data_IF_125258915544
#
_entry.id   IF_125258915544
#
_cell.length_a   1.000
_cell.length_b   1.000
_cell.length_c   1.000
_cell.angle_alpha   90.00
_cell.angle_beta   90.00
_cell.angle_gamma   90.00
#
_symmetry.space_group_name_H-M   'P 1'
#
loop_
_entity.id
_entity.type
_entity.pdbx_description
1 polymer ?
#
# COMPACT_ATOMS: atom_id res chain seq x y z
N UNK A 1 -39.62 64.90 -18.45
CA UNK A 1 -39.91 63.56 -17.15
C UNK A 1 -38.70 62.96 -17.06
N UNK A 2 -38.14 63.30 -16.00
CA UNK A 2 -36.50 62.44 -15.62
C UNK A 2 -37.06 60.81 -15.58
N UNK A 3 -36.14 60.37 -16.64
CA UNK A 3 -35.93 58.77 -16.44
C UNK A 3 -35.54 58.38 -15.52
N UNK A 4 -36.02 57.47 -14.61
CA UNK A 4 -35.56 57.54 -13.12
C UNK A 4 -34.86 56.10 -13.49
N UNK A 5 -33.77 55.91 -12.82
CA UNK A 5 -32.47 54.72 -13.13
C UNK A 5 -33.06 53.50 -12.78
N UNK A 6 -33.93 52.48 -13.25
CA UNK A 6 -34.42 51.11 -13.02
C UNK A 6 -33.02 50.67 -13.21
N UNK A 7 -32.72 50.28 -10.57
CA UNK A 7 -31.86 49.33 -10.61
C UNK A 7 -32.14 48.23 -10.39
N UNK A 8 -31.41 47.78 -11.43
CA UNK A 8 -31.56 45.89 -11.53
C UNK A 8 -30.75 45.40 -10.83
N UNK A 9 -31.15 44.85 -9.68
CA UNK A 9 -30.34 43.93 -8.54
C UNK A 9 -29.97 42.36 -8.99
N UNK A 10 -29.50 42.02 -9.69
CA UNK A 10 -28.73 40.51 -9.81
C UNK A 10 -28.24 40.58 -9.06
N UNK A 11 -28.64 39.64 -7.70
CA UNK A 11 -28.29 39.00 -6.69
C UNK A 11 -27.82 37.49 -7.13
N UNK A 12 -26.65 37.07 -7.19
CA UNK A 12 -26.41 35.94 -7.77
C UNK A 12 -25.80 35.36 -6.16
N UNK A 13 -26.53 34.45 -5.65
CA UNK A 13 -26.41 33.56 -4.42
C UNK A 13 -25.57 32.79 -4.71
N UNK A 14 -24.37 33.08 -4.26
CA UNK A 14 -23.51 31.45 -4.65
C UNK A 14 -23.99 30.67 -2.61
N UNK A 15 -24.64 29.72 -3.28
CA UNK A 15 -24.71 28.49 -2.46
C UNK A 15 -23.62 27.78 -2.16
N UNK A 16 -22.57 28.20 -1.36
CA UNK A 16 -21.73 27.46 -0.45
C UNK A 16 -22.61 26.08 -0.17
N UNK A 17 -22.23 25.39 -1.27
CA UNK A 17 -22.74 23.39 -0.57
C UNK A 17 -21.40 23.24 0.13
N UNK A 18 -21.41 23.06 1.85
CA UNK A 18 -20.91 22.62 2.60
C UNK A 18 -21.48 21.58 2.97
N UNK A 19 -20.77 20.38 1.82
CA UNK A 19 -21.15 18.88 2.20
C UNK A 19 -20.85 18.38 3.22
N UNK A 20 -21.57 18.40 4.20
CA UNK A 20 -21.16 17.22 5.86
C UNK A 20 -21.59 15.99 5.66
N UNK A 21 -20.40 15.74 5.45
CA UNK A 21 -19.34 14.65 4.95
C UNK A 21 -19.52 13.97 6.94
N UNK A 22 -20.02 13.15 7.41
CA UNK A 22 -19.91 12.81 8.93
C UNK A 22 -19.26 11.53 8.51
N UNK A 23 -18.42 11.04 8.95
CA UNK A 23 -17.39 9.73 8.95
C UNK A 23 -16.19 9.77 9.32
N UNK A 24 -15.47 10.26 10.71
CA UNK A 24 -14.21 9.89 10.98
C UNK A 24 -13.47 8.70 10.54
N UNK A 25 -12.54 8.24 9.89
CA UNK A 25 -11.11 8.87 10.80
C UNK A 25 -10.41 9.50 10.08
N UNK A 26 -10.46 10.80 10.42
CA UNK A 26 -9.86 12.29 9.81
C UNK A 26 -8.15 12.33 9.85
N UNK A 27 -7.44 11.77 11.34
CA UNK A 27 -6.63 12.37 11.44
C UNK A 27 -5.89 11.78 10.71
N UNK A 28 -5.11 10.58 10.13
CA UNK A 28 -3.87 10.31 9.50
C UNK A 28 -4.14 10.81 7.72
N UNK A 29 -5.61 10.92 7.34
CA UNK A 29 -5.48 11.47 6.03
C UNK A 29 -5.43 13.25 5.68
N UNK A 30 -5.28 13.59 7.05
CA UNK A 30 -5.48 14.69 7.12
C UNK A 30 -4.23 15.44 6.45
N UNK A 31 -2.64 14.50 7.18
CA UNK A 31 -1.38 14.69 6.66
C UNK A 31 -1.35 14.36 5.50
N UNK A 32 -1.67 13.73 5.01
CA UNK A 32 -1.23 12.65 3.64
C UNK A 32 -1.79 13.54 2.20
N UNK A 33 -3.23 14.11 2.52
CA UNK A 33 -3.43 14.79 1.80
C UNK A 33 -3.24 16.60 1.95
N UNK A 34 -2.70 17.23 2.92
CA UNK A 34 -2.51 18.70 3.12
C UNK A 34 -2.57 19.21 2.29
N UNK A 35 -1.38 18.71 0.71
CA UNK A 35 -1.30 19.59 -0.41
C UNK A 35 -2.54 20.32 -0.93
N UNK A 36 -3.43 18.83 -1.01
CA UNK A 36 -5.15 19.11 -1.66
C UNK A 36 -5.84 19.89 -0.98
N UNK A 37 -5.85 19.76 0.48
CA UNK A 37 -6.86 20.79 1.41
C UNK A 37 -6.01 22.20 1.35
N UNK A 38 -4.44 22.49 0.92
CA UNK A 38 -3.95 23.86 0.95
C UNK A 38 -4.32 24.38 0.05
N UNK A 39 -4.81 23.52 -1.06
CA UNK A 39 -5.30 23.90 -2.40
C UNK A 39 -6.59 24.73 -2.62
N UNK A 40 -7.89 23.73 -1.32
CA UNK A 40 -8.33 24.18 -1.51
C UNK A 40 -9.18 25.43 -0.72
N UNK A 41 -8.28 25.23 0.40
CA UNK A 41 -7.68 26.95 1.24
C UNK A 41 -7.90 27.92 0.36
N UNK A 42 -6.93 27.90 -0.66
CA UNK A 42 -6.04 29.05 -1.59
C UNK A 42 -7.53 29.59 -2.52
N UNK A 43 -8.11 28.58 -2.79
CA UNK A 43 -9.59 28.60 -4.05
C UNK A 43 -10.61 29.51 -2.78
N UNK A 44 -11.09 28.89 -1.58
CA UNK A 44 -11.76 29.76 -0.80
C UNK A 44 -11.40 31.40 -0.89
N UNK A 45 -10.08 31.32 -0.03
CA UNK A 45 -9.71 32.85 -0.21
C UNK A 45 -9.48 33.99 -1.41
N UNK A 46 -9.78 33.21 -2.04
CA UNK A 46 -9.94 33.56 -3.85
C UNK A 46 -10.98 33.93 -3.88
N UNK A 47 -11.94 33.40 -3.69
CA UNK A 47 -13.67 33.22 -3.94
C UNK A 47 -13.69 34.49 -3.02
N UNK A 48 -13.35 34.63 -1.51
CA UNK A 48 -13.56 35.51 -1.07
C UNK A 48 -12.91 37.00 -1.27
N UNK A 49 -11.97 37.05 -1.51
CA UNK A 49 -11.43 38.52 -1.80
C UNK A 49 -12.31 38.77 -3.65
N UNK A 50 -12.61 38.28 -4.07
CA UNK A 50 -13.57 38.11 -5.22
C UNK A 50 -14.90 39.08 -5.20
N UNK A 51 -15.50 38.44 -4.28
CA UNK A 51 -16.57 38.40 -3.64
C UNK A 51 -16.62 40.09 -3.00
N UNK A 52 -15.57 40.44 -2.35
CA UNK A 52 -15.30 41.15 -1.58
C UNK A 52 -15.40 42.56 -2.27
N UNK A 53 -14.73 42.48 -3.94
CA UNK A 53 -14.94 43.41 -5.15
C UNK A 53 -16.39 44.08 -5.16
N UNK A 54 -16.69 45.56 -5.44
CA UNK A 54 -18.26 45.76 -5.94
C UNK A 54 -18.66 45.15 -7.18
N UNK A 55 -20.07 44.35 -6.76
CA UNK A 55 -20.34 43.31 -7.39
C UNK A 55 -21.82 43.99 -7.73
N UNK A 56 -22.03 45.10 -7.58
CA UNK A 56 -23.57 45.40 -7.93
C UNK A 56 -23.09 45.94 -9.44
N UNK A 57 -23.45 46.09 -10.38
CA UNK A 57 -23.92 46.91 -11.57
C UNK A 57 -25.07 47.93 -11.91
N UNK A 58 -24.96 48.78 -12.74
CA UNK A 58 -26.13 49.31 -13.39
C UNK A 58 -26.06 49.34 -14.90
N UNK A 59 -26.41 48.16 -15.04
CA UNK A 59 -26.95 47.87 -16.66
C UNK A 59 -27.95 48.32 -17.67
N UNK A 60 -27.88 49.03 -18.73
CA UNK A 60 -26.65 48.46 -19.19
C UNK A 60 -25.48 49.25 -19.29
N UNK A 61 -25.34 50.35 -19.03
CA UNK A 61 -23.80 51.34 -18.02
C UNK A 61 -23.08 50.22 -17.88
N UNK A 62 -23.07 49.49 -17.33
CA UNK A 62 -21.90 49.04 -16.37
C UNK A 62 -21.89 47.50 -17.39
N UNK A 63 -22.17 46.86 -18.38
CA UNK A 63 -22.61 45.32 -18.97
C UNK A 63 -21.22 44.88 -18.84
N UNK A 64 -19.76 45.87 -19.61
CA UNK A 64 -18.84 45.05 -19.59
C UNK A 64 -17.79 44.69 -18.57
N UNK A 65 -17.89 45.68 -17.09
CA UNK A 65 -17.92 44.81 -15.70
C UNK A 65 -18.46 44.02 -15.26
N UNK A 66 -19.68 43.97 -15.37
CA UNK A 66 -20.68 42.89 -15.01
C UNK A 66 -20.09 41.55 -15.20
N UNK A 67 -20.01 41.37 -16.67
CA UNK A 67 -19.69 40.67 -17.59
C UNK A 67 -18.25 39.78 -17.29
N UNK A 68 -17.17 40.87 -16.68
CA UNK A 68 -15.89 40.17 -16.01
C UNK A 68 -16.03 40.24 -14.72
N UNK A 69 -16.73 39.98 -14.00
CA UNK A 69 -17.23 40.27 -12.90
C UNK A 69 -17.60 38.53 -12.62
N UNK A 70 -18.71 38.40 -13.58
CA UNK A 70 -19.36 36.37 -14.15
C UNK A 70 -18.26 35.81 -14.32
N UNK A 71 -17.68 36.41 -15.53
CA UNK A 71 -16.27 35.40 -16.37
C UNK A 71 -15.41 35.06 -15.18
N UNK A 72 -14.98 36.11 -14.53
CA UNK A 72 -14.14 35.51 -12.81
C UNK A 72 -15.22 34.38 -12.03
N UNK A 73 -16.01 35.13 -11.32
CA UNK A 73 -16.59 33.97 -10.79
C UNK A 73 -16.86 32.47 -11.46
N UNK A 74 -17.12 32.60 -12.35
CA UNK A 74 -17.61 31.24 -13.27
C UNK A 74 -15.76 30.36 -13.46
N UNK A 75 -14.66 31.24 -13.69
CA UNK A 75 -13.55 30.22 -13.40
C UNK A 75 -13.17 30.05 -12.03
N UNK A 76 -13.04 31.12 -11.04
CA UNK A 76 -13.17 30.41 -9.77
C UNK A 76 -14.16 29.40 -9.03
N UNK A 77 -15.52 29.22 -10.05
CA UNK A 77 -16.13 28.25 -10.16
C UNK A 77 -15.62 26.68 -10.39
N UNK A 78 -15.02 26.73 -11.16
CA UNK A 78 -14.06 25.52 -12.34
C UNK A 78 -12.65 25.29 -11.38
N UNK A 79 -12.30 26.33 -10.36
CA UNK A 79 -11.40 26.19 -9.54
C UNK A 79 -11.61 25.53 -8.40
N UNK A 80 -12.57 25.63 -7.99
CA UNK A 80 -13.08 25.24 -6.44
C UNK A 80 -13.62 23.70 -6.81
N UNK A 81 -14.24 23.21 -8.28
CA UNK A 81 -14.77 22.18 -8.37
C UNK A 81 -13.34 21.10 -8.77
N UNK A 82 -12.14 21.51 -9.27
CA UNK A 82 -11.06 20.95 -9.40
C UNK A 82 -10.44 20.57 -8.62
N UNK A 83 -10.39 21.17 -6.86
CA UNK A 83 -9.28 21.18 -6.08
C UNK A 83 -10.33 20.35 -5.25
N UNK A 84 -11.97 20.59 -5.06
CA UNK A 84 -12.48 19.10 -4.03
C UNK A 84 -12.55 17.77 -5.60
N UNK A 85 -12.41 18.01 -6.60
CA UNK A 85 -12.36 16.63 -7.35
C UNK A 85 -10.55 16.11 -6.65
N UNK A 86 -9.78 16.71 -6.45
CA UNK A 86 -8.25 16.66 -6.06
C UNK A 86 -8.35 16.15 -4.99
N UNK A 87 -8.86 17.02 -3.90
CA UNK A 87 -8.95 16.21 -2.58
C UNK A 87 -9.58 14.84 -2.60
N UNK A 88 -10.68 14.82 -3.14
CA UNK A 88 -11.47 13.52 -3.03
C UNK A 88 -10.74 12.09 -3.62
N UNK A 89 -10.15 12.55 -4.65
CA UNK A 89 -9.39 11.59 -5.26
C UNK A 89 -7.92 11.24 -4.36
N UNK A 90 -7.47 12.30 -3.44
CA UNK A 90 -6.03 11.95 -2.87
C UNK A 90 -6.84 10.97 -1.58
N UNK A 91 -8.15 11.74 -0.51
CA UNK A 91 -8.56 10.22 0.00
C UNK A 91 -8.85 8.90 -0.42
N UNK A 92 -9.15 8.81 -1.60
CA UNK A 92 -9.82 7.35 -2.01
C UNK A 92 -8.64 6.63 -2.45
N UNK A 93 -7.51 7.15 -2.78
CA UNK A 93 -6.46 6.78 -3.27
C UNK A 93 -5.65 6.54 -1.49
N UNK A 94 -5.73 7.28 -0.41
CA UNK A 94 -5.42 6.51 0.94
C UNK A 94 -5.87 5.44 1.32
N UNK A 95 -7.43 5.96 0.99
CA UNK A 95 -8.13 4.36 1.59
C UNK A 95 -8.31 3.04 1.03
N UNK A 96 -7.83 3.42 -0.47
CA UNK A 96 -7.38 2.11 -1.19
C UNK A 96 -5.94 1.38 -0.55
N UNK A 97 -5.06 2.26 -0.35
CA UNK A 97 -3.44 1.84 0.33
C UNK A 97 -4.05 1.20 1.86
N UNK A 98 -4.48 1.99 2.40
CA UNK A 98 -5.17 1.51 3.84
C UNK A 98 -5.68 -0.19 3.72
N UNK A 99 -7.16 -0.05 2.80
CA UNK A 99 -7.14 -1.63 2.97
C UNK A 99 -6.88 -2.37 2.13
N UNK A 100 -5.25 -2.37 1.57
CA UNK A 100 -4.56 -3.22 1.07
C UNK A 100 -3.45 -3.12 1.95
N UNK A 101 -3.33 -2.77 2.80
CA UNK A 101 -2.20 -2.91 4.45
C UNK A 101 -3.05 -3.19 5.25
N UNK A 102 -4.29 -3.39 5.42
CA UNK A 102 -5.18 -4.34 5.84
C UNK A 102 -5.20 -5.34 5.57
N UNK A 103 -5.34 -5.84 4.40
CA UNK A 103 -5.20 -7.12 3.95
C UNK A 103 -3.74 -8.08 4.07
N UNK A 104 -2.68 -7.10 3.32
CA UNK A 104 -1.38 -7.88 3.73
C UNK A 104 -1.02 -7.82 5.58
N UNK A 105 -2.01 -7.73 6.19
CA UNK A 105 -1.87 -7.88 7.67
C UNK A 105 -2.41 -8.93 7.89
N UNK A 106 -3.47 -9.33 7.46
CA UNK A 106 -3.87 -10.96 7.64
C UNK A 106 -4.90 -10.34 9.12
N UNK A 107 -6.76 -10.28 8.81
CA UNK A 107 -7.34 -10.12 9.28
C UNK A 107 -8.08 -11.29 10.13
N UNK A 108 -7.37 -12.66 10.18
CA UNK A 108 -7.83 -13.89 11.32
C UNK A 108 -6.86 -13.33 12.46
N UNK A 109 -7.92 -14.14 13.52
CA UNK A 109 -7.33 -13.85 14.93
C UNK A 109 -5.99 -14.24 15.57
N UNK A 110 -5.18 -13.17 15.95
CA UNK A 110 -4.10 -13.56 16.29
C UNK A 110 -2.67 -13.20 15.21
N UNK A 111 -3.66 -12.65 14.36
CA UNK A 111 -2.08 -11.77 12.96
C UNK A 111 -1.49 -10.75 13.59
N UNK A 112 -0.19 -10.96 13.14
CA UNK A 112 0.05 -9.95 14.12
C UNK A 112 0.71 -8.64 13.21
N UNK A 113 0.57 -7.03 13.44
CA UNK A 113 0.60 -6.39 12.70
C UNK A 113 1.73 -5.85 11.53
N UNK A 114 1.81 -6.04 10.49
CA UNK A 114 2.86 -5.36 9.61
C UNK A 114 4.12 -4.46 10.56
N UNK A 115 5.27 -4.96 10.76
CA UNK A 115 6.05 -4.29 11.69
C UNK A 115 6.44 -3.27 11.15
N UNK A 116 6.34 -1.21 12.06
CA UNK A 116 6.77 -0.07 11.44
C UNK A 116 8.14 -0.10 11.05
N UNK A 117 8.44 0.43 9.62
CA UNK A 117 9.97 0.26 9.09
C UNK A 117 10.49 1.30 9.86
N UNK A 118 12.04 1.69 10.34
CA UNK A 118 12.78 2.54 10.62
C UNK A 118 13.06 3.25 9.45
N UNK A 119 13.41 4.66 9.83
CA UNK A 119 14.05 5.95 8.99
C UNK A 119 14.76 4.91 7.91
N UNK A 120 15.79 4.40 8.60
CA UNK A 120 17.14 4.18 7.70
C UNK A 120 16.88 3.05 6.79
N UNK A 121 15.91 2.24 7.21
CA UNK A 121 15.56 0.82 6.39
C UNK A 121 14.73 1.75 5.29
N UNK A 122 14.10 2.76 5.55
CA UNK A 122 13.17 3.30 4.44
C UNK A 122 14.33 3.67 3.40
N UNK A 123 15.43 4.54 3.95
CA UNK A 123 16.33 5.15 3.19
C UNK A 123 17.12 3.91 2.60
N UNK A 124 17.23 2.78 2.97
CA UNK A 124 18.50 1.74 2.29
C UNK A 124 17.47 1.35 1.35
N UNK A 125 16.37 1.21 1.74
CA UNK A 125 15.21 0.97 0.23
C UNK A 125 15.50 1.39 -1.00
N UNK A 126 15.02 3.15 -0.33
CA UNK A 126 15.04 3.94 -1.73
C UNK A 126 16.14 4.70 -2.38
N UNK A 127 17.29 3.83 -1.65
CA UNK A 127 18.74 4.16 -1.99
C UNK A 127 18.95 3.29 -2.83
N UNK A 128 18.13 1.77 -2.99
CA UNK A 128 18.18 1.14 -3.66
C UNK A 128 17.50 0.69 -5.06
N UNK A 129 16.93 1.41 -4.56
CA UNK A 129 15.66 1.52 -5.60
C UNK A 129 15.79 2.74 -6.92
N UNK A 130 16.65 3.65 -6.52
CA UNK A 130 17.62 4.53 -7.28
C UNK A 130 18.58 3.61 -8.35
N UNK A 131 18.81 2.77 -7.90
CA UNK A 131 19.83 1.74 -8.72
C UNK A 131 19.21 1.04 -10.27
N UNK A 132 18.00 1.26 -10.40
CA UNK A 132 17.45 0.77 -11.08
C UNK A 132 16.06 1.31 -12.05
N UNK A 133 16.04 1.48 -12.98
CA UNK A 133 15.18 2.35 -14.28
C UNK A 133 13.77 2.04 -13.20
N UNK A 134 13.13 2.86 -13.37
CA UNK A 134 11.43 2.86 -13.07
C UNK A 134 10.54 1.69 -14.05
N UNK A 135 10.95 1.83 -14.95
CA UNK A 135 10.61 0.72 -16.03
C UNK A 135 11.15 -0.51 -16.22
N UNK A 136 12.24 -0.84 -15.26
CA UNK A 136 12.80 -1.83 -15.17
C UNK A 136 11.61 -3.13 -14.89
N UNK A 137 11.57 -3.81 -16.16
CA UNK A 137 10.78 -5.12 -15.96
C UNK A 137 11.85 -6.30 -15.72
N UNK A 138 12.02 -6.91 -14.73
CA UNK A 138 12.71 -8.29 -14.59
C UNK A 138 13.16 -9.16 -15.60
N UNK A 139 14.19 -9.48 -16.65
CA UNK A 139 13.74 -10.59 -17.45
C UNK A 139 12.87 -12.18 -17.13
N UNK A 140 11.96 -12.12 -16.67
CA UNK A 140 11.03 -12.90 -16.51
C UNK A 140 11.22 -14.36 -16.42
N UNK A 141 12.66 -14.73 -15.87
CA UNK A 141 13.00 -16.05 -15.54
C UNK A 141 12.03 -16.72 -14.40
N UNK A 142 11.06 -17.49 -15.05
CA UNK A 142 10.38 -18.57 -14.40
C UNK A 142 11.46 -19.26 -12.74
N UNK A 143 11.12 -19.75 -11.97
CA UNK A 143 11.83 -20.92 -11.01
C UNK A 143 13.02 -21.81 -12.19
N UNK A 144 14.42 -21.64 -11.71
CA UNK A 144 14.90 -22.31 -12.75
C UNK A 144 14.80 -23.75 -12.88
N UNK A 145 15.39 -24.54 -13.28
CA UNK A 145 15.04 -26.28 -13.60
C UNK A 145 14.55 -27.03 -12.25
N UNK A 146 15.52 -26.18 -11.23
CA UNK A 146 15.16 -27.26 -9.52
C UNK A 146 14.54 -26.35 -9.09
N UNK A 147 13.11 -24.91 -9.74
CA UNK A 147 12.19 -24.71 -8.90
C UNK A 147 12.55 -23.52 -8.17
N UNK A 148 13.87 -22.93 -8.07
CA UNK A 148 14.57 -22.19 -7.08
C UNK A 148 14.12 -20.79 -8.16
N UNK A 149 13.60 -19.69 -7.48
CA UNK A 149 13.80 -18.39 -7.66
C UNK A 149 14.64 -17.70 -7.51
N UNK A 150 15.28 -16.88 -8.25
CA UNK A 150 16.55 -16.36 -7.98
C UNK A 150 16.50 -14.84 -8.55
N UNK A 151 17.77 -13.97 -7.79
CA UNK A 151 18.34 -12.81 -8.26
C UNK A 151 19.62 -12.82 -8.45
N UNK A 152 19.59 -12.57 -9.64
CA UNK A 152 21.14 -12.74 -10.01
C UNK A 152 22.05 -11.62 -9.31
N UNK A 153 23.15 -11.75 -9.33
CA UNK A 153 24.46 -10.88 -8.49
C UNK A 153 24.32 -9.64 -9.37
N UNK A 154 24.30 -10.09 -10.59
CA UNK A 154 24.77 -9.18 -11.24
C UNK A 154 23.30 -8.03 -11.78
N UNK A 155 22.41 -8.48 -11.51
CA UNK A 155 21.29 -7.89 -12.41
C UNK A 155 20.99 -6.36 -12.06
N UNK A 156 20.47 -5.40 -11.95
CA UNK A 156 19.79 -4.28 -11.30
C UNK A 156 19.35 -4.15 -9.80
N UNK A 157 18.13 -4.87 -9.78
CA UNK A 157 17.37 -5.16 -8.65
C UNK A 157 18.67 -5.83 -7.52
N UNK A 158 19.52 -6.74 -7.70
CA UNK A 158 20.08 -7.25 -6.62
C UNK A 158 20.38 -6.67 -5.47
N UNK A 159 20.68 -5.21 -4.99
CA UNK A 159 20.83 -4.78 -4.17
C UNK A 159 19.71 -4.23 -3.46
N UNK A 160 18.65 -4.05 -4.07
CA UNK A 160 17.44 -4.54 -3.32
C UNK A 160 16.84 -5.29 -2.61
N UNK A 161 16.75 -6.28 -3.66
CA UNK A 161 17.01 -8.01 -2.76
C UNK A 161 17.83 -8.22 -1.26
N UNK A 162 19.12 -7.66 -1.47
CA UNK A 162 20.14 -7.94 -0.39
C UNK A 162 19.39 -6.82 1.11
N UNK A 163 19.23 -5.79 0.77
CA UNK A 163 18.85 -5.24 1.60
C UNK A 163 17.12 -5.30 2.29
N UNK A 164 16.41 -6.22 1.28
CA UNK A 164 15.11 -6.27 2.03
C UNK A 164 14.99 -7.95 2.48
N UNK A 165 16.10 -8.87 1.84
CA UNK A 165 16.25 -10.22 2.93
C UNK A 165 16.83 -9.66 4.08
N UNK A 166 17.29 -8.54 4.36
CA UNK A 166 17.79 -8.30 5.60
C UNK A 166 16.96 -7.80 6.89
N UNK A 167 15.91 -7.56 6.56
CA UNK A 167 15.01 -7.17 7.41
C UNK A 167 13.47 -8.03 6.88
N UNK A 168 13.30 -8.88 6.50
CA UNK A 168 12.32 -10.06 6.28
C UNK A 168 12.60 -11.41 6.24
N UNK A 169 11.88 -12.20 6.83
CA UNK A 169 10.82 -12.30 7.77
C UNK A 169 11.11 -11.65 8.83
N UNK A 170 10.45 -10.86 9.54
CA UNK A 170 10.38 -10.41 10.83
C UNK A 170 11.27 -11.34 12.05
N UNK A 171 12.01 -11.42 12.36
CA UNK A 171 12.90 -12.61 13.42
C UNK A 171 12.27 -12.89 14.90
N UNK A 172 11.41 -11.66 15.30
CA UNK A 172 10.73 -11.75 16.53
C UNK A 172 9.49 -11.21 16.77
N UNK A 173 8.68 -12.06 16.10
CA UNK A 173 7.20 -11.49 16.23
C UNK A 173 6.36 -11.26 17.35
N UNK A 174 6.93 -12.10 18.27
CA UNK A 174 6.43 -12.54 20.00
C UNK A 174 5.44 -13.60 20.11
N UNK A 175 5.10 -14.21 21.48
CA UNK A 175 4.77 -15.03 21.65
C UNK A 175 3.58 -15.76 21.31
N UNK A 176 2.62 -14.76 21.15
CA UNK A 176 1.02 -15.45 21.31
C UNK A 176 0.81 -15.00 19.10
N UNK A 177 1.80 -14.75 18.45
CA UNK A 177 1.46 -14.84 16.86
C UNK A 177 1.22 -15.73 16.14
N UNK A 178 0.03 -15.91 15.50
CA UNK A 178 -0.60 -16.99 14.84
C UNK A 178 -0.34 -16.47 13.10
N UNK A 179 0.25 -17.27 11.95
CA UNK A 179 0.43 -17.11 10.81
C UNK A 179 -0.24 -18.34 10.29
N UNK A 180 -1.26 -17.88 9.02
CA UNK A 180 -2.38 -18.62 8.72
C UNK A 180 -3.07 -19.35 9.46
N UNK A 181 -3.27 -18.71 10.69
CA UNK A 181 -4.35 -18.90 11.92
C UNK A 181 -3.64 -19.56 12.73
N UNK A 182 -2.57 -20.21 12.41
CA UNK A 182 -1.86 -21.24 12.97
C UNK A 182 -1.05 -20.97 14.14
N UNK A 183 -1.01 -21.30 15.46
CA UNK A 183 0.25 -20.67 16.45
C UNK A 183 1.77 -21.41 16.32
N UNK A 184 2.96 -20.27 16.80
CA UNK A 184 3.84 -21.18 16.46
C UNK A 184 4.17 -22.43 17.42
N UNK A 185 4.73 -23.90 16.84
CA UNK A 185 4.50 -24.90 16.82
C UNK A 185 5.86 -24.90 18.47
N UNK A 186 5.31 -25.57 19.26
CA UNK A 186 6.47 -25.96 20.96
C UNK A 186 7.49 -26.87 20.28
N UNK A 187 8.30 -26.92 21.18
CA UNK A 187 9.48 -27.99 21.03
C UNK A 187 8.43 -29.45 21.76
N UNK A 188 9.00 -30.20 20.84
CA UNK A 188 8.19 -31.76 21.16
C UNK A 188 7.17 -31.63 20.29
N UNK A 189 6.71 -30.70 19.91
CA UNK A 189 5.81 -30.94 18.47
C UNK A 189 6.00 -31.67 17.44
N UNK A 190 4.89 -32.38 16.65
CA UNK A 190 5.19 -33.11 15.25
C UNK A 190 5.75 -31.96 14.60
N UNK A 191 7.13 -32.13 13.49
CA UNK A 191 6.96 -31.53 12.24
C UNK A 191 5.81 -31.81 11.18
N UNK A 192 4.93 -30.88 11.02
CA UNK A 192 4.43 -31.33 10.05
C UNK A 192 4.65 -31.72 8.14
N UNK A 193 5.82 -31.21 7.93
CA UNK A 193 6.62 -31.31 6.89
C UNK A 193 7.14 -33.27 6.84
N UNK A 194 7.12 -33.97 8.25
CA UNK A 194 7.45 -35.10 8.25
C UNK A 194 9.08 -35.26 8.48
N UNK A 195 9.74 -36.17 8.87
CA UNK A 195 8.97 -38.05 9.26
C UNK A 195 8.18 -37.88 10.24
N UNK A 196 7.69 -38.81 10.83
CA UNK A 196 6.91 -39.14 11.92
C UNK A 196 7.22 -39.13 13.21
N UNK A 197 8.71 -38.88 13.32
CA UNK A 197 9.46 -39.31 14.22
C UNK A 197 10.17 -38.01 14.28
N UNK A 198 10.12 -36.81 13.44
CA UNK A 198 10.58 -35.53 13.61
C UNK A 198 10.10 -34.49 14.39
N UNK A 199 10.19 -34.52 15.83
CA UNK A 199 9.70 -33.57 16.50
C UNK A 199 10.15 -31.96 16.39
N UNK A 200 9.53 -31.05 16.49
CA UNK A 200 10.24 -29.59 16.71
C UNK A 200 11.08 -29.57 17.71
N UNK A 201 12.28 -29.52 17.63
CA UNK A 201 13.75 -29.19 18.23
C UNK A 201 14.33 -27.60 19.06
N UNK A 202 14.83 -27.54 19.54
CA UNK A 202 15.21 -26.19 20.37
C UNK A 202 15.29 -26.46 22.10
N UNK A 203 14.86 -25.24 22.74
CA UNK A 203 15.07 -25.33 23.85
C UNK A 203 13.84 -25.11 24.33
N UNK A 204 13.40 -25.58 25.91
CA UNK A 204 11.86 -25.17 26.03
C UNK A 204 11.90 -23.42 26.14
N UNK A 205 10.52 -23.09 25.76
CA UNK A 205 10.42 -21.60 25.36
C UNK A 205 10.62 -21.15 24.05
N UNK A 206 11.77 -21.47 23.47
CA UNK A 206 12.62 -21.29 21.92
C UNK A 206 12.61 -22.58 20.83
N UNK A 207 11.57 -22.54 20.47
CA UNK A 207 11.38 -23.23 19.45
C UNK A 207 12.34 -23.32 17.94
N UNK A 208 12.54 -24.15 17.73
CA UNK A 208 13.65 -23.89 16.35
C UNK A 208 12.43 -24.05 15.26
N UNK A 209 11.47 -22.82 14.91
CA UNK A 209 10.70 -22.41 14.39
C UNK A 209 10.80 -21.26 14.12
N UNK A 210 10.85 -20.89 12.69
CA UNK A 210 10.69 -19.11 12.08
C UNK A 210 9.86 -18.93 10.89
N UNK A 211 9.30 -17.55 11.35
CA UNK A 211 8.17 -17.41 10.27
C UNK A 211 9.04 -17.67 8.76
N UNK A 212 8.95 -18.32 7.99
CA UNK A 212 8.87 -18.23 6.55
C UNK A 212 7.73 -17.85 5.55
N UNK A 213 8.20 -17.26 4.49
CA UNK A 213 7.28 -16.81 3.60
C UNK A 213 7.06 -17.79 2.50
N UNK A 214 5.61 -17.53 2.08
CA UNK A 214 4.88 -19.06 1.12
C UNK A 214 5.41 -18.42 0.22
N UNK A 215 5.24 -17.36 -0.20
CA UNK A 215 5.35 -17.01 -1.48
C UNK A 215 7.03 -16.57 -1.31
N UNK A 216 8.16 -16.85 -1.81
CA UNK A 216 9.53 -16.81 -1.03
C UNK A 216 9.67 -15.24 -2.09
N UNK A 217 10.79 -14.46 -1.00
CA UNK A 217 11.11 -13.20 -1.39
C UNK A 217 12.03 -13.04 -2.75
N UNK A 218 12.25 -14.18 -3.01
CA UNK A 218 12.98 -13.87 -4.47
C UNK A 218 11.89 -14.03 -5.67
N UNK A 219 10.64 -14.82 -5.29
CA UNK A 219 9.44 -14.99 -6.16
C UNK A 219 8.90 -13.32 -6.59
N UNK A 220 8.42 -12.83 -4.81
CA UNK A 220 8.26 -11.44 -5.19
C UNK A 220 8.67 -10.28 -5.89
N UNK A 221 10.31 -10.42 -5.84
CA UNK A 221 11.01 -9.51 -6.61
C UNK A 221 10.91 -9.47 -8.11
N UNK A 222 10.50 -10.93 -8.65
CA UNK A 222 9.72 -10.58 -10.03
C UNK A 222 8.47 -10.90 -10.85
N UNK A 223 7.62 -10.38 -8.92
CA UNK A 223 5.92 -10.35 -9.39
C UNK A 223 5.79 -8.60 -9.97
N UNK A 224 5.00 -8.90 -11.17
CA UNK A 224 4.42 -6.95 -11.64
C UNK A 224 4.09 -6.50 -10.77
N UNK A 225 4.73 -5.12 -11.01
CA UNK A 225 4.40 -3.86 -10.28
C UNK A 225 4.77 -3.94 -8.81
N UNK A 226 6.11 -5.00 -8.29
CA UNK A 226 6.42 -5.14 -7.01
C UNK A 226 7.59 -4.42 -7.18
N UNK A 227 8.58 -4.00 -8.42
CA UNK A 227 10.06 -3.16 -8.16
C UNK A 227 9.70 -1.57 -8.56
N UNK A 228 8.31 -1.43 -8.79
CA UNK A 228 7.56 0.13 -8.73
C UNK A 228 6.99 0.41 -7.72
N UNK A 229 6.66 -0.09 -6.55
CA UNK A 229 6.20 -0.02 -5.60
C UNK A 229 7.38 1.30 -4.65
N UNK A 230 6.39 2.28 -3.86
CA UNK A 230 7.27 2.93 -3.10
C UNK A 230 8.36 2.20 -1.82
N UNK A 231 8.88 2.92 -1.54
CA UNK A 231 9.97 1.65 -0.31
C UNK A 231 9.11 1.49 1.09
N UNK A 232 8.04 2.31 1.35
CA UNK A 232 7.03 1.66 2.46
C UNK A 232 6.09 0.40 2.36
N UNK A 233 6.06 0.46 0.95
CA UNK A 233 5.30 -0.78 0.09
C UNK A 233 5.86 -1.28 -0.35
N UNK A 234 7.15 -2.04 -0.56
CA UNK A 234 7.89 -2.85 -0.67
C UNK A 234 7.90 -3.40 0.62
N UNK A 235 7.81 -2.74 2.14
CA UNK A 235 8.67 -3.21 3.05
C UNK A 235 7.22 -3.98 4.09
N UNK A 236 6.02 -3.34 3.40
CA UNK A 236 4.81 -3.62 4.08
C UNK A 236 4.58 -5.39 3.13
N UNK A 237 4.52 -5.54 1.81
CA UNK A 237 4.59 -6.51 0.97
C UNK A 237 5.69 -7.96 1.60
N UNK A 238 6.83 -7.25 1.42
CA UNK A 238 7.76 -8.23 2.07
C UNK A 238 7.51 -8.66 3.44
N UNK A 239 7.07 -8.24 4.63
CA UNK A 239 6.95 -8.65 6.16
C UNK A 239 5.28 -8.83 5.94
N UNK A 240 4.64 -8.82 4.98
CA UNK A 240 2.85 -9.50 5.09
C UNK A 240 2.78 -10.32 6.18
N UNK A 241 2.11 -10.41 6.95
CA UNK A 241 1.70 -11.63 7.75
C UNK A 241 0.79 -12.76 6.83
N UNK A 242 0.00 -12.15 5.77
CA UNK A 242 -0.64 -12.95 4.82
C UNK A 242 0.12 -13.56 4.10
N UNK A 243 1.22 -13.51 3.56
CA UNK A 243 2.77 -14.22 3.29
C UNK A 243 3.28 -15.24 4.13
N UNK A 244 2.59 -15.44 5.45
CA UNK A 244 3.82 -15.63 6.43
C UNK A 244 3.29 -16.98 6.70
N UNK A 245 4.17 -18.27 7.11
CA UNK A 245 4.24 -19.42 7.99
C UNK A 245 4.44 -19.78 8.70
N UNK A 246 4.52 -20.69 9.39
CA UNK A 246 5.53 -20.99 11.00
C UNK A 246 5.87 -22.12 10.06
N UNK A 247 7.36 -22.17 10.67
CA UNK A 247 8.28 -23.08 9.75
C UNK A 247 9.71 -23.91 10.71
N UNK A 248 9.51 -25.11 11.00
CA UNK A 248 11.11 -25.85 11.34
C UNK A 248 12.38 -25.10 10.78
N UNK A 249 13.31 -24.68 11.46
CA UNK A 249 14.17 -24.40 10.95
C UNK A 249 14.64 -25.85 9.48
N UNK A 250 14.57 -26.41 10.15
CA UNK A 250 15.13 -27.64 8.96
C UNK A 250 14.84 -27.71 7.90
N UNK A 251 13.14 -27.37 8.42
CA UNK A 251 12.72 -27.14 6.75
C UNK A 251 12.48 -26.30 5.87
N UNK A 252 12.81 -25.17 6.70
CA UNK A 252 12.87 -23.84 6.30
C UNK A 252 14.15 -23.87 5.10
N UNK A 253 15.65 -23.98 5.86
CA UNK A 253 16.50 -24.44 5.15
C UNK A 253 16.64 -25.42 3.69
N UNK A 254 15.79 -26.26 3.70
CA UNK A 254 15.80 -27.42 2.95
C UNK A 254 14.49 -26.82 1.87
N UNK A 255 13.46 -25.88 2.12
CA UNK A 255 12.76 -25.22 1.16
C UNK A 255 13.69 -24.33 0.42
N UNK A 256 14.50 -23.06 0.92
CA UNK A 256 15.33 -22.34 0.75
C UNK A 256 14.31 -20.97 -0.09
N UNK A 257 14.63 -21.04 -1.15
CA UNK A 257 13.60 -19.93 -2.65
C UNK A 257 12.80 -21.07 -3.86
N UNK A 258 12.22 -22.33 -3.02
CA UNK A 258 11.51 -22.89 -3.89
C UNK A 258 10.06 -22.92 -3.23
N UNK A 259 9.09 -23.75 -4.31
CA UNK A 259 7.91 -24.12 -3.47
C UNK A 259 8.28 -25.00 -2.70
N UNK A 260 7.35 -24.85 -1.41
CA UNK A 260 7.57 -26.38 -0.52
C UNK A 260 6.89 -27.62 -0.91
N UNK A 261 6.18 -27.54 -1.93
CA UNK A 261 5.27 -28.53 -2.93
C UNK A 261 6.60 -29.38 -3.60
N UNK A 262 7.83 -28.65 -3.70
CA UNK A 262 8.29 -29.23 -4.74
C UNK A 262 9.80 -29.69 -4.42
N UNK A 263 9.69 -29.80 -2.77
CA UNK A 263 10.62 -30.99 -2.11
C UNK A 263 10.56 -31.91 -1.67
N UNK A 264 10.93 -33.16 -2.28
CA UNK A 264 10.40 -35.22 -2.36
C UNK A 264 10.38 -35.55 -1.42
N UNK A 265 11.69 -35.12 -0.39
CA UNK A 265 11.98 -35.55 1.13
C UNK A 265 10.49 -35.46 1.62
N UNK A 266 9.30 -34.92 1.69
CA UNK A 266 8.54 -33.93 2.50
C UNK A 266 7.61 -34.61 2.45
N UNK A 267 6.67 -35.00 3.61
CA UNK A 267 5.44 -35.89 3.58
C UNK A 267 4.45 -35.43 2.18
N UNK A 268 3.91 -36.15 1.41
CA UNK A 268 3.71 -35.75 0.63
C UNK A 268 1.50 -35.11 0.47
N UNK A 269 0.99 -35.42 1.74
CA UNK A 269 0.14 -34.45 2.30
C UNK A 269 0.50 -33.30 2.52
N UNK A 270 1.18 -32.79 3.04
CA UNK A 270 1.35 -31.73 3.58
C UNK A 270 2.09 -30.81 2.35
N UNK A 271 3.12 -31.75 1.38
CA UNK A 271 3.48 -30.60 0.18
C UNK A 271 2.15 -30.28 -0.50
N UNK A 272 1.20 -31.02 -1.03
CA UNK A 272 -0.33 -30.64 -1.22
C UNK A 272 -1.03 -29.71 -0.53
N UNK A 273 -0.46 -29.57 0.81
CA UNK A 273 -1.38 -28.80 1.53
C UNK A 273 -0.34 -27.28 1.06
N UNK A 274 0.70 -27.01 0.99
CA UNK A 274 1.89 -26.14 0.97
C UNK A 274 1.11 -25.54 -0.30
N UNK A 275 1.45 -26.42 -1.11
CA UNK A 275 0.90 -26.05 -2.98
C UNK A 275 -0.62 -25.20 -2.84
N UNK A 276 -1.52 -25.77 -2.43
CA UNK A 276 -2.73 -25.13 -2.07
C UNK A 276 -2.58 -23.97 -1.37
N UNK A 277 -1.38 -23.43 -0.46
CA UNK A 277 -1.41 -22.32 0.53
C UNK A 277 -0.59 -21.08 -0.42
N UNK A 278 0.46 -21.54 -1.15
CA UNK A 278 0.99 -20.68 -2.80
C UNK A 278 0.11 -20.39 -3.33
N UNK A 279 -0.65 -21.32 -4.01
CA UNK A 279 -2.45 -21.45 -5.25
C UNK A 279 -3.24 -19.95 -4.35
N UNK A 280 -3.13 -20.25 -3.01
CA UNK A 280 -4.13 -19.17 -2.45
C UNK A 280 -3.56 -17.75 -2.40
N UNK A 281 -1.88 -17.62 -1.49
CA UNK A 281 -1.58 -16.19 -0.89
C UNK A 281 -1.11 -15.42 -2.58
N UNK A 282 -0.64 -16.46 -3.35
CA UNK A 282 -0.08 -15.65 -4.66
C UNK A 282 -1.08 -14.62 -5.30
N UNK A 283 -2.17 -14.98 -5.75
CA UNK A 283 -3.01 -13.76 -6.26
C UNK A 283 -3.01 -12.85 -5.61
N UNK A 284 -3.51 -13.59 -3.43
CA UNK A 284 -3.65 -11.98 -3.21
C UNK A 284 -2.84 -11.07 -2.73
N UNK A 285 -1.61 -11.75 -3.10
CA UNK A 285 -0.49 -10.90 -2.82
C UNK A 285 -0.22 -10.05 -4.25
N UNK A 286 -0.28 -10.52 -5.48
CA UNK A 286 -0.42 -9.71 -6.99
C UNK A 286 -1.67 -8.85 -6.46
N UNK A 287 -2.91 -8.75 -6.21
CA UNK A 287 -3.82 -8.24 -6.26
C UNK A 287 -3.39 -6.69 -5.51
N UNK A 288 -2.81 -7.21 -4.53
CA UNK A 288 -2.61 -6.19 -3.35
C UNK A 288 -1.32 -5.24 -3.82
N UNK A 289 -0.09 -5.91 -4.48
CA UNK A 289 1.15 -5.20 -4.97
C UNK A 289 0.14 -4.15 -6.11
N UNK A 290 -0.72 -4.53 -7.30
CA UNK A 290 -1.44 -3.91 -7.87
C UNK A 290 -2.58 -2.82 -7.08
N UNK A 291 -3.06 -2.75 -5.97
CA UNK A 291 -3.74 -1.94 -5.73
C UNK A 291 -2.71 -0.92 -4.85
N UNK A 292 -1.69 -1.28 -4.02
CA UNK A 292 -0.65 -0.53 -3.78
C UNK A 292 -0.15 0.50 -4.74
N UNK A 293 0.40 0.00 -5.55
CA UNK A 293 0.78 0.60 -7.06
C UNK A 293 0.02 2.00 -7.48
N UNK A 294 -1.35 1.06 -7.39
CA UNK A 294 -2.30 2.81 -8.13
C UNK A 294 -2.69 3.65 -7.10
N UNK A 295 -2.88 3.16 -5.79
CA UNK A 295 -2.76 4.58 -4.83
C UNK A 295 -1.26 4.86 -4.23
N UNK A 296 -0.55 4.90 -4.68
CA UNK A 296 1.05 5.37 -4.03
C UNK A 296 1.04 6.76 -4.57
#
# INVERSE_FOLDING_TARGET
MRDKPVIVRLLVAFLLLVGSVVGAPAAAAQGECAAQQSALARVHQQIAAHNAKPHVFVVPRQAGEAAAYNAEAAALEGSQAAAVAALQACRAKVQQRDQALKELADARPGSPAIPTPRADTLRKIDDARGKYPRNYVSPIRGPDKNGNWRVSPGTPPRPLYDVLRKVSPPKDPGPNVTYQGKRRPSVGDRNPAGHPRNKITGNPGKPAVSPDHIIPLTEIMHMPGFLQLNARNMYAVVNAPLNLQWMASATNMSKNSRSAARVFKFDPAWRASQKALEDRVRPKLQDVIDRLLASQ
#
